data_IF_517961702153
#
_entry.id   IF_517961702153
#
_cell.length_a   1.000
_cell.length_b   1.000
_cell.length_c   1.000
_cell.angle_alpha   90.00
_cell.angle_beta   90.00
_cell.angle_gamma   90.00
#
_symmetry.space_group_name_H-M   'P 1'
#
loop_
_entity.id
_entity.type
_entity.pdbx_description
1 polymer ?
#
# COMPACT_ATOMS: atom_id res chain seq x y z
N UNK A 1 8.23 26.52 16.72
CA UNK A 1 9.14 25.78 18.40
C UNK A 1 8.17 24.71 17.68
N UNK A 2 9.89 23.99 17.74
CA UNK A 2 9.49 22.51 17.26
C UNK A 2 8.70 21.51 17.67
N UNK A 3 7.96 21.13 16.92
CA UNK A 3 7.26 19.55 16.67
C UNK A 3 7.97 18.76 15.49
N UNK A 4 9.21 18.50 15.37
CA UNK A 4 9.78 17.85 14.95
C UNK A 4 10.06 16.80 16.21
N UNK A 5 9.59 16.62 17.09
CA UNK A 5 9.41 15.42 17.80
C UNK A 5 9.69 13.78 16.45
N UNK A 6 10.67 13.35 16.82
CA UNK A 6 11.73 12.37 16.30
C UNK A 6 10.54 11.23 16.22
N UNK A 7 9.63 11.37 14.95
CA UNK A 7 8.66 10.34 14.20
C UNK A 7 9.83 9.46 14.29
N UNK A 8 9.66 8.28 15.19
CA UNK A 8 10.11 6.67 14.85
C UNK A 8 10.39 6.31 13.37
N UNK A 9 11.19 6.14 12.75
CA UNK A 9 11.63 5.50 11.56
C UNK A 9 12.76 4.21 11.68
N UNK A 10 12.15 2.98 10.87
CA UNK A 10 12.03 1.94 11.06
C UNK A 10 13.18 1.36 9.61
N UNK A 11 14.63 0.70 9.64
CA UNK A 11 15.38 0.38 8.94
C UNK A 11 14.89 -0.27 7.95
N UNK A 12 14.64 -0.45 6.60
CA UNK A 12 13.96 -1.30 5.88
C UNK A 12 14.82 -2.29 4.91
N UNK A 13 16.17 -1.47 4.54
CA UNK A 13 17.23 -2.29 3.89
C UNK A 13 17.94 -1.42 3.30
N UNK A 14 19.03 -2.10 2.39
CA UNK A 14 19.96 -1.05 1.51
C UNK A 14 19.43 -0.42 0.28
N UNK A 15 19.18 0.81 -0.13
CA UNK A 15 18.77 1.78 -0.88
C UNK A 15 19.44 0.78 -2.55
N UNK A 16 20.60 0.58 -2.43
CA UNK A 16 21.01 -0.13 -3.88
C UNK A 16 19.91 -1.44 -4.16
N UNK A 17 20.09 -1.81 -2.96
CA UNK A 17 19.31 -3.61 -3.24
C UNK A 17 17.74 -3.22 -3.49
N UNK A 18 17.09 -2.52 -2.76
CA UNK A 18 15.96 -2.26 -3.09
C UNK A 18 15.57 -1.62 -4.29
N UNK A 19 16.29 -0.79 -5.00
CA UNK A 19 16.45 -0.40 -6.56
C UNK A 19 16.41 -1.38 -7.24
N UNK A 20 17.28 -2.54 -7.02
CA UNK A 20 17.52 -3.90 -7.83
C UNK A 20 16.40 -4.89 -7.70
N UNK A 21 15.81 -4.80 -6.68
CA UNK A 21 14.67 -5.74 -6.17
C UNK A 21 13.51 -5.22 -6.65
N UNK A 22 13.74 -3.61 -6.98
CA UNK A 22 12.55 -2.59 -7.21
C UNK A 22 11.47 -2.36 -6.06
N UNK A 23 11.58 -3.64 -5.21
CA UNK A 23 10.35 -3.48 -4.19
C UNK A 23 11.39 -5.11 -2.94
N UNK A 24 10.23 -4.53 -1.46
CA UNK A 24 10.98 -5.08 -0.39
C UNK A 24 10.13 -5.12 0.50
N UNK A 25 9.56 -6.20 1.28
CA UNK A 25 8.23 -6.58 2.49
C UNK A 25 8.76 -6.46 3.30
N UNK A 26 8.14 -5.91 4.99
CA UNK A 26 9.19 -6.08 6.29
C UNK A 26 7.86 -6.01 6.99
N UNK A 27 7.97 -6.50 8.25
CA UNK A 27 7.35 -6.10 9.27
C UNK A 27 7.65 -5.54 10.55
N UNK A 28 7.05 -4.54 10.52
CA UNK A 28 7.82 -2.99 11.11
C UNK A 28 6.41 -2.63 11.85
N UNK A 29 7.17 -2.55 13.67
CA UNK A 29 5.93 -2.65 14.83
C UNK A 29 4.40 -2.73 14.60
N UNK A 30 4.13 -4.13 14.20
CA UNK A 30 2.95 -4.60 14.68
C UNK A 30 2.15 -4.55 13.09
N UNK A 31 3.23 -4.01 11.78
CA UNK A 31 2.72 -3.76 10.80
C UNK A 31 2.97 -4.13 9.09
N UNK A 32 2.33 -5.07 8.29
CA UNK A 32 3.09 -5.65 7.24
C UNK A 32 3.36 -4.80 6.01
N UNK A 33 4.41 -4.46 6.00
CA UNK A 33 4.70 -3.04 4.54
C UNK A 33 5.51 -3.49 3.71
N UNK A 34 4.79 -2.89 2.47
CA UNK A 34 5.49 -3.09 1.38
C UNK A 34 5.92 -1.44 0.81
N UNK A 35 7.34 -1.62 0.94
CA UNK A 35 8.48 -0.80 -0.06
C UNK A 35 8.76 -0.95 -1.47
N UNK A 36 8.14 -0.15 -2.18
CA UNK A 36 8.31 -0.05 -3.49
C UNK A 36 9.08 1.34 -4.27
N UNK A 37 10.20 0.50 -5.30
CA UNK A 37 11.02 1.38 -5.81
C UNK A 37 10.36 1.83 -7.37
N UNK A 38 9.91 3.06 -8.09
CA UNK A 38 9.22 3.32 -9.06
C UNK A 38 9.81 4.58 -9.70
N UNK A 39 10.55 4.91 -11.08
CA UNK A 39 10.95 5.64 -11.28
C UNK A 39 12.16 6.75 -10.93
N UNK A 40 12.92 6.22 -9.90
CA UNK A 40 13.38 7.35 -9.05
C UNK A 40 13.09 7.21 -7.86
N UNK A 41 11.34 7.14 -7.24
CA UNK A 41 10.84 7.14 -6.25
C UNK A 41 10.89 6.17 -5.50
N UNK A 42 10.41 6.06 -3.70
CA UNK A 42 10.06 4.89 -2.91
C UNK A 42 9.11 5.43 -2.26
N UNK A 43 7.94 4.26 -2.38
CA UNK A 43 6.62 4.65 -1.53
C UNK A 43 6.44 3.54 -0.48
N UNK A 44 5.91 3.89 0.32
CA UNK A 44 5.65 2.87 1.26
C UNK A 44 4.34 2.77 1.56
N UNK A 45 3.78 1.35 1.53
CA UNK A 45 2.26 0.93 2.01
C UNK A 45 2.07 -0.13 3.08
N UNK A 46 0.67 -0.28 3.68
CA UNK A 46 0.44 -1.54 4.38
C UNK A 46 -0.07 -2.03 2.62
N UNK A 47 0.77 -3.70 3.49
CA UNK A 47 1.10 -5.24 2.49
C UNK A 47 0.35 -5.67 1.97
N UNK A 48 -1.06 -5.65 2.80
CA UNK A 48 -2.49 -6.35 2.57
C UNK A 48 -3.45 -5.11 2.19
N UNK A 49 -3.64 -5.79 0.69
CA UNK A 49 -4.89 -4.95 -0.46
C UNK A 49 -6.39 -4.56 0.71
N UNK A 50 -6.67 -3.00 0.73
CA UNK A 50 -8.11 -2.79 1.54
C UNK A 50 -8.97 -3.51 1.16
N UNK A 51 -8.99 -4.23 -0.21
CA UNK A 51 -10.97 -4.73 -0.56
C UNK A 51 -10.87 -5.75 0.22
N UNK A 52 -9.72 -7.43 0.48
CA UNK A 52 -9.88 -8.54 0.54
C UNK A 52 -8.08 -9.20 1.62
N UNK A 53 -7.35 -8.34 1.78
CA UNK A 53 -6.32 -8.70 2.45
C UNK A 53 -5.56 -9.54 1.73
N UNK A 54 -5.72 -9.73 0.60
CA UNK A 54 -4.52 -10.10 -0.87
C UNK A 54 -3.21 -9.02 -0.83
N UNK A 55 -1.93 -9.79 -0.55
CA UNK A 55 -0.74 -9.50 -0.81
C UNK A 55 -0.66 -8.48 -1.79
N UNK A 56 -0.34 -7.50 -2.05
CA UNK A 56 0.10 -6.19 -2.86
C UNK A 56 1.74 -6.61 -3.22
N UNK A 57 2.42 -7.50 -3.08
CA UNK A 57 4.01 -7.89 -3.47
C UNK A 57 4.37 -7.70 -4.58
N UNK A 58 3.06 -8.72 -5.05
CA UNK A 58 3.42 -9.10 -6.49
C UNK A 58 2.10 -8.18 -7.13
N UNK A 59 2.22 -6.95 -6.88
CA UNK A 59 1.18 -6.46 -8.00
C UNK A 59 1.82 -5.39 -9.11
N UNK A 60 1.16 -5.51 -10.15
CA UNK A 60 1.99 -4.47 -11.00
C UNK A 60 1.54 -3.47 -10.79
N UNK A 61 2.54 -2.33 -11.43
CA UNK A 61 2.66 -0.93 -11.90
C UNK A 61 2.34 -0.43 -12.70
N UNK A 62 1.05 0.51 -12.84
CA UNK A 62 0.48 0.79 -14.10
C UNK A 62 -0.09 2.12 -13.65
N UNK A 63 -0.17 3.01 -14.76
CA UNK A 63 -0.44 4.66 -14.42
C UNK A 63 -2.01 4.24 -15.07
N UNK A 64 -3.07 5.66 -14.47
CA UNK A 64 -4.74 5.27 -14.64
C UNK A 64 -4.61 6.93 -14.25
N UNK A 65 -5.56 7.49 -15.32
CA UNK A 65 -6.01 8.94 -14.99
C UNK A 65 -4.42 9.49 -14.23
N UNK A 66 -3.45 9.67 -15.27
CA UNK A 66 -2.22 10.13 -14.45
C UNK A 66 -1.75 9.82 -13.26
N UNK A 67 -2.28 9.01 -12.54
CA UNK A 67 -2.14 8.26 -11.31
C UNK A 67 -1.28 7.20 -11.40
N UNK A 68 -0.17 7.04 -10.75
CA UNK A 68 0.83 5.65 -10.46
C UNK A 68 -0.21 4.61 -9.22
N UNK A 69 -0.54 3.34 -10.14
CA UNK A 69 -1.30 3.00 -9.40
C UNK A 69 -0.81 1.23 -8.77
N UNK A 70 -0.38 0.88 -7.39
CA UNK A 70 -0.99 -0.82 -7.61
C UNK A 70 -1.54 -1.33 -7.96
N UNK A 71 -1.97 -2.43 -8.53
CA UNK A 71 -2.71 -3.16 -8.92
C UNK A 71 -2.57 -4.51 -8.25
N UNK A 72 -4.04 -4.83 -7.68
CA UNK A 72 -3.79 -5.73 -6.53
C UNK A 72 -3.56 -7.17 -7.46
N UNK A 73 -2.88 -7.93 -7.36
CA UNK A 73 -3.34 -9.45 -7.57
C UNK A 73 -4.45 -10.14 -8.18
N UNK A 74 -4.76 -9.85 -6.72
CA UNK A 74 -6.25 -10.65 -6.38
C UNK A 74 -7.42 -10.67 -7.45
N UNK A 75 -7.80 -9.38 -7.29
CA UNK A 75 -9.20 -8.54 -7.80
C UNK A 75 -9.33 -7.42 -8.39
N UNK A 76 -7.47 -7.10 -8.85
CA UNK A 76 -7.28 -6.16 -9.91
C UNK A 76 -7.66 -4.64 -9.31
N UNK A 77 -7.97 -4.34 -7.91
CA UNK A 77 -8.26 -3.30 -7.44
C UNK A 77 -7.16 -2.24 -7.65
N UNK A 78 -7.13 -1.05 -8.29
CA UNK A 78 -6.10 0.09 -8.21
C UNK A 78 -6.04 1.03 -7.17
N UNK A 79 -4.54 1.14 -6.32
CA UNK A 79 -4.62 1.53 -5.26
C UNK A 79 -3.12 2.46 -5.89
N UNK A 80 -3.49 3.98 -5.39
CA UNK A 80 -2.75 4.91 -5.84
C UNK A 80 -1.31 4.74 -5.08
N UNK A 81 -0.07 4.83 -5.78
CA UNK A 81 0.91 5.38 -4.80
C UNK A 81 1.64 6.32 -4.08
N UNK A 82 0.53 7.46 -4.65
CA UNK A 82 0.91 8.86 -3.72
C UNK A 82 0.22 8.62 -2.63
N UNK A 83 -1.06 8.29 -2.36
CA UNK A 83 -2.28 8.69 -1.43
C UNK A 83 -2.32 7.52 -1.20
N UNK A 84 -2.40 6.26 -1.42
CA UNK A 84 -3.62 4.88 -1.22
C UNK A 84 -4.74 5.50 -1.85
N UNK A 85 -5.21 5.41 -2.31
CA UNK A 85 -6.78 6.09 -3.20
C UNK A 85 -6.67 5.05 -3.61
N UNK A 86 -8.48 4.30 -3.61
CA UNK A 86 -8.75 2.96 -4.43
C UNK A 86 -9.30 4.04 -5.59
N UNK A 87 -9.05 3.43 -6.46
CA UNK A 87 -9.34 3.93 -8.01
C UNK A 87 -10.37 3.36 -8.61
N UNK A 88 -11.56 3.62 -9.67
CA UNK A 88 -11.71 2.51 -10.18
C UNK A 88 -12.67 3.73 -11.77
N UNK A 89 -12.88 2.77 -12.27
CA UNK A 89 -13.80 3.16 -13.65
C UNK A 89 -14.96 3.37 -13.78
N UNK A 90 -15.95 3.84 -14.08
CA UNK A 90 -17.67 3.76 -14.39
C UNK A 90 -18.35 4.52 -15.43
N UNK A 91 -19.16 4.45 -15.51
CA UNK A 91 -20.08 5.11 -16.29
C UNK A 91 -20.50 5.55 -15.19
N UNK A 92 -21.35 6.82 -15.42
CA UNK A 92 -22.43 7.70 -14.92
C UNK A 92 -24.04 7.21 -15.37
N UNK A 93 -24.66 6.71 -14.85
CA UNK A 93 -25.87 6.09 -15.44
C UNK A 93 -27.10 7.39 -15.75
N UNK A 94 -26.75 8.81 -15.45
CA UNK A 94 -27.32 10.16 -15.74
C UNK A 94 -26.71 10.70 -16.76
N UNK A 95 -25.30 10.25 -17.31
CA UNK A 95 -25.14 11.03 -18.71
C UNK A 95 -25.83 10.71 -19.57
N UNK A 96 -26.34 11.49 -20.59
CA UNK A 96 -27.12 11.46 -21.72
C UNK A 96 -25.96 10.57 -23.08
N UNK A 97 -25.04 10.22 -22.78
CA UNK A 97 -23.58 9.10 -23.18
C UNK A 97 -23.04 8.72 -22.51
N UNK A 98 -22.82 7.62 -22.03
CA UNK A 98 -22.40 6.35 -21.79
C UNK A 98 -20.88 6.53 -21.87
N UNK A 99 -20.20 7.65 -21.14
CA UNK A 99 -18.54 7.76 -21.07
C UNK A 99 -17.81 7.51 -19.67
N UNK A 100 -17.27 6.42 -20.15
CA UNK A 100 -16.58 6.00 -19.02
C UNK A 100 -15.62 6.94 -18.04
N UNK A 101 -15.45 7.34 -16.86
CA UNK A 101 -14.41 8.07 -16.19
C UNK A 101 -14.28 7.50 -14.91
N UNK A 102 -12.88 7.99 -14.30
CA UNK A 102 -12.24 7.78 -13.26
C UNK A 102 -12.71 7.83 -12.11
N UNK A 103 -13.05 7.40 -11.25
CA UNK A 103 -13.16 7.79 -9.40
C UNK A 103 -12.61 7.65 -8.56
N UNK A 104 -12.25 8.01 -7.87
CA UNK A 104 -11.80 7.82 -6.30
C UNK A 104 -12.73 7.08 -5.50
N UNK A 105 -12.48 6.07 -4.76
CA UNK A 105 -13.46 6.13 -3.53
C UNK A 105 -12.54 6.77 -2.11
N UNK A 106 -11.59 7.66 -2.13
CA UNK A 106 -10.97 7.85 -1.22
C UNK A 106 -9.87 7.05 -0.80
N UNK A 107 -8.89 7.87 0.08
CA UNK A 107 -8.10 7.00 0.52
C UNK A 107 -8.80 5.60 1.31
N UNK A 108 -7.62 4.17 1.00
CA UNK A 108 -8.33 3.01 1.46
C UNK A 108 -6.98 2.27 1.62
N UNK A 109 -5.47 2.66 1.26
CA UNK A 109 -4.84 1.94 1.33
C UNK A 109 -3.46 3.20 2.55
N UNK A 110 -3.44 2.60 4.05
CA UNK A 110 -2.81 3.23 4.16
C UNK A 110 -1.29 3.79 3.54
N UNK A 111 -0.76 4.51 3.49
CA UNK A 111 0.39 4.79 3.21
C UNK A 111 1.35 5.66 4.04
N UNK A 112 3.16 5.40 4.45
CA UNK A 112 4.10 5.63 4.93
C UNK A 112 4.88 6.60 4.33
N UNK A 113 5.63 7.53 5.36
CA UNK A 113 6.66 8.16 4.69
C UNK A 113 7.77 6.93 4.52
N UNK A 114 8.58 7.60 3.47
CA UNK A 114 9.97 6.83 3.11
C UNK A 114 11.35 7.90 3.65
N UNK A 115 12.22 7.47 4.18
CA UNK A 115 13.11 8.58 4.72
C UNK A 115 14.15 8.08 3.91
N UNK A 116 15.36 8.62 3.20
CA UNK A 116 17.00 7.99 3.13
C UNK A 116 17.95 8.63 3.78
N UNK A 117 18.69 7.72 4.47
CA UNK A 117 19.92 8.50 5.12
C UNK A 117 20.81 7.51 4.46
N UNK A 118 22.08 8.06 4.59
CA UNK A 118 23.32 7.26 4.37
C UNK A 118 23.29 6.44 3.46
N UNK A 119 22.17 6.18 2.36
CA UNK A 119 22.08 5.03 1.27
C UNK A 119 21.13 3.68 1.75
N UNK A 120 20.46 4.11 3.09
CA UNK A 120 19.48 3.03 3.85
C UNK A 120 18.59 3.83 3.70
N UNK A 121 17.46 2.93 3.78
CA UNK A 121 16.20 3.35 3.41
C UNK A 121 15.17 2.56 4.67
N UNK A 122 14.85 4.02 5.46
CA UNK A 122 13.68 4.08 6.87
C UNK A 122 12.26 3.81 6.23
N UNK A 123 11.31 3.27 6.73
CA UNK A 123 10.11 3.91 6.65
C UNK A 123 9.78 4.82 8.15
N UNK A 124 8.64 5.44 8.24
CA UNK A 124 8.21 6.22 9.47
C UNK A 124 6.68 5.95 9.20
N UNK A 125 6.14 5.43 10.31
CA UNK A 125 4.52 4.56 10.29
C UNK A 125 3.97 6.59 10.03
N UNK A 126 2.88 6.08 9.74
CA UNK A 126 1.79 7.16 9.34
C UNK A 126 1.04 7.27 9.98
N UNK A 127 0.96 8.38 11.50
CA UNK A 127 0.39 8.61 12.55
C UNK A 127 -1.37 9.22 12.14
N UNK A 128 -1.21 9.08 10.75
CA UNK A 128 -2.42 10.03 10.31
C UNK A 128 -3.77 9.74 11.00
N UNK A 129 -4.90 10.45 11.79
CA UNK A 129 -5.73 10.18 12.83
C UNK A 129 -6.44 9.49 11.96
N UNK A 130 -7.75 8.43 11.99
CA UNK A 130 -8.52 8.02 11.32
C UNK A 130 -8.08 6.68 10.82
N UNK A 131 -9.31 5.54 11.09
CA UNK A 131 -9.52 4.51 10.91
C UNK A 131 -9.36 4.60 9.39
N UNK A 132 -8.31 3.54 8.57
CA UNK A 132 -8.31 3.47 7.15
C UNK A 132 -8.59 1.69 6.66
N UNK A 133 -9.14 1.17 5.69
CA UNK A 133 -9.62 -0.14 5.64
C UNK A 133 -8.44 -0.75 5.52
N UNK A 134 -7.25 -0.59 4.99
CA UNK A 134 -6.37 -1.31 4.92
C UNK A 134 -5.81 -2.27 6.46
N UNK A 135 -6.26 -0.90 7.53
CA UNK A 135 -5.95 -1.34 9.16
C UNK A 135 -6.36 -2.66 9.39
N UNK A 136 -7.68 -3.11 8.85
CA UNK A 136 -8.33 -4.24 9.49
C UNK A 136 -7.28 -5.65 9.04
N UNK A 137 -6.45 -5.07 7.88
CA UNK A 137 -5.43 -6.50 7.50
C UNK A 137 -4.41 -6.00 8.36
N UNK A 138 -4.17 -5.35 9.30
CA UNK A 138 -3.00 -5.36 9.87
C UNK A 138 -3.17 -5.80 11.85
N UNK A 139 -4.42 -6.14 11.90
CA UNK A 139 -5.28 -6.35 13.81
C UNK A 139 -4.31 -7.60 13.38
N UNK A 140 -3.64 -8.22 14.75
CA UNK A 140 -3.91 -9.31 15.37
C UNK A 140 -4.76 -10.48 15.01
N UNK A 141 -6.37 -10.30 15.14
CA UNK A 141 -7.35 -10.88 14.68
C UNK A 141 -7.11 -11.45 13.03
N UNK A 142 -7.17 -10.50 12.23
CA UNK A 142 -6.65 -11.65 11.04
C UNK A 142 -5.39 -11.78 10.78
N UNK A 143 -4.40 -11.61 11.48
CA UNK A 143 -3.12 -12.15 11.12
C UNK A 143 -3.44 -13.90 11.94
N UNK A 144 -4.26 -13.63 12.94
CA UNK A 144 -4.27 -15.22 13.27
C UNK A 144 -5.10 -15.72 12.56
N UNK A 145 -6.09 -15.40 11.99
CA UNK A 145 -7.02 -16.04 10.97
C UNK A 145 -6.38 -16.41 9.63
N UNK A 146 -5.72 -15.71 9.28
CA UNK A 146 -4.53 -16.09 8.38
C UNK A 146 -3.48 -17.03 8.24
N UNK A 147 -2.53 -16.99 9.84
CA UNK A 147 -1.64 -18.09 10.22
C UNK A 147 -2.39 -19.65 10.30
N UNK A 148 -3.83 -19.57 10.90
CA UNK A 148 -4.42 -20.75 10.97
C UNK A 148 -5.09 -21.27 9.67
N UNK A 149 -5.44 -20.07 8.47
CA UNK A 149 -5.69 -20.94 7.23
C UNK A 149 -4.09 -21.20 6.42
N UNK A 150 -3.04 -21.02 7.06
CA UNK A 150 -1.44 -21.06 6.33
C UNK A 150 -1.12 -22.84 6.93
N UNK A 151 -1.68 -23.17 7.62
CA UNK A 151 -1.92 -24.79 8.16
C UNK A 151 -2.60 -25.46 7.49
N UNK A 152 -3.87 -25.42 6.88
CA UNK A 152 -4.53 -26.06 5.85
C UNK A 152 -4.65 -25.44 4.64
N UNK A 153 -4.38 -26.40 3.81
CA UNK A 153 -3.96 -26.18 2.56
C UNK A 153 -5.12 -25.67 1.36
N UNK A 154 -4.69 -25.41 0.61
CA UNK A 154 -5.30 -23.96 -0.31
C UNK A 154 -6.71 -24.74 -0.71
N UNK A 155 -7.87 -24.05 0.29
CA UNK A 155 -9.41 -24.05 -0.06
C UNK A 155 -10.18 -23.21 1.08
N UNK A 156 -9.85 -21.56 0.44
CA UNK A 156 -11.00 -20.62 0.84
C UNK A 156 -10.81 -19.31 -0.59
#
# INVERSE_FOLDING_TARGET
MDDIELAESYFIGKKEEIIKTKRITKFVHGRDILVIHHKGTFYAMDLHCYHAGGSLENGDIEEFDNKLCIVCPSHKYKITLGEGEGIYKATNPRDDVPTPRWYSKGIKQRMHAVKEVDGDIFVILSSMPGWIESDYYQTEKYRKERSSCSSHGPSC
#
